data_IF_447717054764
#
_entry.id   IF_447717054764
#
_cell.length_a   1.000
_cell.length_b   1.000
_cell.length_c   1.000
_cell.angle_alpha   90.00
_cell.angle_beta   90.00
_cell.angle_gamma   90.00
#
_symmetry.space_group_name_H-M   'P 1'
#
loop_
_entity.id
_entity.type
_entity.pdbx_description
1 polymer ?
#
# COMPACT_ATOMS: atom_id res chain seq x y z
N UNK A 1 0.96 1.89 22.10
CA UNK A 1 0.27 2.97 20.95
C UNK A 1 0.52 1.76 19.36
N UNK A 2 -0.87 1.88 18.80
CA UNK A 2 -0.34 0.97 17.46
C UNK A 2 0.41 1.38 16.89
N UNK A 3 1.29 1.08 16.09
CA UNK A 3 2.57 1.37 14.83
C UNK A 3 2.07 1.52 14.18
N UNK A 4 2.76 2.20 13.13
CA UNK A 4 2.21 2.36 11.08
C UNK A 4 2.26 0.45 10.65
N UNK A 5 1.47 0.57 10.27
CA UNK A 5 2.25 -1.60 8.97
C UNK A 5 1.43 -0.84 7.73
N UNK A 6 2.33 -1.44 6.96
CA UNK A 6 1.54 -1.46 5.82
C UNK A 6 2.40 -2.47 5.29
N UNK A 7 1.56 -3.63 4.56
CA UNK A 7 1.36 -4.91 4.06
C UNK A 7 1.04 -5.44 2.67
N UNK A 8 1.29 -6.15 1.61
CA UNK A 8 0.91 -5.80 0.49
C UNK A 8 1.45 -7.65 -0.01
N UNK A 9 0.09 -7.73 -1.07
CA UNK A 9 0.05 -9.26 -1.50
C UNK A 9 -0.86 -9.20 -2.73
N UNK A 10 -0.25 -10.42 -3.61
CA UNK A 10 -0.85 -10.77 -4.68
C UNK A 10 -2.09 -10.82 -4.62
N UNK A 11 -3.24 -10.53 -5.11
CA UNK A 11 -4.15 -10.74 -5.47
C UNK A 11 -4.75 -12.29 -5.23
N UNK A 12 -5.18 -13.33 -4.85
CA UNK A 12 -6.06 -14.53 -5.09
C UNK A 12 -7.16 -14.64 -6.10
N UNK A 13 -7.98 -13.93 -5.79
CA UNK A 13 -8.96 -14.17 -6.82
C UNK A 13 -9.02 -13.20 -8.05
N UNK A 14 -8.63 -11.79 -8.12
CA UNK A 14 -8.10 -11.39 -9.41
C UNK A 14 -6.75 -10.59 -9.79
N UNK A 15 -6.58 -10.60 -10.98
CA UNK A 15 -5.43 -10.16 -11.38
C UNK A 15 -5.27 -8.58 -10.71
N UNK A 16 -3.42 -8.73 -10.25
CA UNK A 16 -3.38 -7.40 -9.48
C UNK A 16 -2.78 -7.72 -7.89
N UNK A 17 -2.77 -6.75 -7.12
CA UNK A 17 -1.90 -6.64 -5.59
C UNK A 17 -2.93 -5.82 -4.67
N UNK A 18 -3.17 -6.29 -3.43
CA UNK A 18 -3.79 -6.13 -2.41
C UNK A 18 -3.02 -5.06 -0.87
N UNK A 19 -2.90 -3.78 -0.95
CA UNK A 19 -2.52 -3.20 0.52
C UNK A 19 -3.12 -3.59 1.40
N UNK A 20 -2.81 -3.94 2.47
CA UNK A 20 -3.64 -3.05 4.08
C UNK A 20 -2.31 -1.95 4.27
N UNK A 21 -3.03 -0.96 4.54
CA UNK A 21 -2.66 0.16 5.94
C UNK A 21 -3.53 -0.05 7.31
N UNK A 22 -2.49 -0.19 8.49
CA UNK A 22 -2.95 0.15 9.94
C UNK A 22 -2.42 1.36 10.09
N UNK A 23 -2.83 2.30 10.73
CA UNK A 23 -3.05 3.78 11.34
C UNK A 23 -2.34 3.80 12.18
N UNK A 24 -1.97 4.80 13.10
CA UNK A 24 -1.29 4.88 14.69
C UNK A 24 -2.48 4.73 15.43
N UNK A 25 -3.40 4.62 15.14
CA UNK A 25 -4.76 3.93 16.23
C UNK A 25 -5.21 2.66 15.92
N UNK A 26 -5.01 2.36 14.80
CA UNK A 26 -5.07 0.56 14.56
C UNK A 26 -6.35 0.18 13.79
N UNK A 27 -6.67 1.11 12.94
CA UNK A 27 -7.50 1.36 12.58
C UNK A 27 -6.73 0.92 10.69
N UNK A 28 -7.77 0.02 9.82
CA UNK A 28 -6.53 -0.77 8.93
C UNK A 28 -7.96 -0.85 7.90
N UNK A 29 -7.25 -0.17 6.40
CA UNK A 29 -7.73 -0.10 5.35
C UNK A 29 -7.34 -0.83 4.03
N UNK A 30 -7.82 -1.75 3.50
CA UNK A 30 -7.21 -2.12 2.23
C UNK A 30 -7.59 -1.68 0.94
N UNK A 31 -6.57 -1.57 -0.08
CA UNK A 31 -6.87 -1.25 -1.13
C UNK A 31 -6.44 -2.27 -2.47
N UNK A 32 -7.15 -2.31 -3.80
CA UNK A 32 -6.52 -3.32 -4.60
C UNK A 32 -6.29 -2.18 -5.66
N UNK A 33 -5.02 -3.03 -6.21
CA UNK A 33 -4.33 -2.45 -7.32
C UNK A 33 -3.85 -3.18 -8.44
N UNK A 34 -4.59 -2.86 -9.52
CA UNK A 34 -4.80 -4.14 -10.69
C UNK A 34 -3.49 -3.99 -11.93
N UNK A 35 -2.64 -2.91 -11.84
CA UNK A 35 -1.44 -3.16 -12.32
C UNK A 35 -0.47 -1.82 -11.71
N UNK A 36 0.02 -2.40 -10.52
CA UNK A 36 0.88 -1.25 -9.85
C UNK A 36 1.95 -0.91 -10.45
N UNK A 37 2.74 0.13 -10.73
CA UNK A 37 3.74 0.52 -10.69
C UNK A 37 4.78 0.02 -9.75
N UNK A 38 6.22 -0.06 -9.43
CA UNK A 38 6.87 -0.49 -8.47
C UNK A 38 7.20 0.75 -7.67
N UNK A 39 6.57 1.89 -7.38
CA UNK A 39 6.27 2.76 -6.99
C UNK A 39 5.76 3.69 -7.06
N UNK A 40 5.19 4.77 -6.21
CA UNK A 40 3.95 5.65 -6.13
C UNK A 40 4.38 7.03 -5.27
N UNK A 41 5.94 7.19 -5.50
CA UNK A 41 6.45 8.46 -4.88
C UNK A 41 5.88 9.29 -5.77
N UNK A 42 5.23 9.79 -6.91
CA UNK A 42 4.22 10.52 -7.11
C UNK A 42 3.18 10.91 -6.83
N UNK A 43 2.54 10.20 -6.12
CA UNK A 43 1.04 10.24 -5.85
C UNK A 43 0.63 11.65 -4.14
N UNK A 44 0.39 12.16 -4.49
CA UNK A 44 0.08 13.26 -2.97
C UNK A 44 -0.95 12.96 -2.20
N UNK A 45 -1.01 13.63 -1.58
CA UNK A 45 -2.48 12.96 -0.04
C UNK A 45 -3.87 12.73 -0.55
N UNK A 46 -3.81 13.84 -1.67
CA UNK A 46 -5.40 13.28 -2.05
C UNK A 46 -5.64 11.85 -3.07
N UNK A 47 -4.51 11.64 -3.54
CA UNK A 47 -4.55 9.94 -3.95
C UNK A 47 -4.72 9.20 -3.05
N UNK A 48 -4.20 8.83 -1.79
CA UNK A 48 -4.07 7.84 -1.05
C UNK A 48 -5.27 7.63 0.05
N UNK A 49 -6.32 8.96 0.47
CA UNK A 49 -7.07 9.48 1.24
C UNK A 49 -8.41 9.08 0.29
N UNK A 50 -8.61 8.67 -1.48
CA UNK A 50 -9.75 8.07 -1.90
C UNK A 50 -10.01 6.97 -0.85
N UNK A 51 -11.96 6.48 -1.16
CA UNK A 51 -12.13 5.75 -0.30
C UNK A 51 -11.95 4.63 -0.92
N UNK A 52 -11.29 4.26 -2.13
CA UNK A 52 -11.04 2.67 -2.64
C UNK A 52 -9.81 2.64 -2.48
N UNK A 53 -9.04 3.62 -2.02
CA UNK A 53 -7.37 3.69 -1.32
C UNK A 53 -6.74 3.56 0.13
N UNK A 54 -6.74 4.36 0.71
CA UNK A 54 -6.34 4.14 2.39
C UNK A 54 -7.11 5.21 2.51
N UNK A 55 -8.72 5.37 2.80
CA UNK A 55 -9.01 6.90 3.63
C UNK A 55 -8.49 7.13 5.44
N UNK A 56 -7.90 6.02 5.70
CA UNK A 56 -7.13 6.14 7.04
C UNK A 56 -5.72 7.21 7.00
N UNK A 57 -5.43 7.14 6.00
CA UNK A 57 -4.04 8.50 5.60
C UNK A 57 -4.57 9.34 5.72
N UNK A 58 -3.84 10.34 6.56
CA UNK A 58 -4.36 11.87 7.33
C UNK A 58 -3.16 12.33 6.91
N UNK A 59 -1.98 12.52 6.88
CA UNK A 59 -0.85 13.31 7.36
C UNK A 59 0.41 12.70 6.13
N UNK A 60 1.00 13.68 6.38
CA UNK A 60 2.56 13.44 4.97
C UNK A 60 3.06 12.03 5.66
N UNK A 61 3.13 12.16 7.38
CA UNK A 61 3.80 10.89 8.18
C UNK A 61 3.45 9.65 7.13
N UNK A 62 1.84 9.64 7.52
CA UNK A 62 1.32 8.34 6.96
C UNK A 62 1.46 8.17 5.47
N UNK A 63 1.88 8.86 4.29
CA UNK A 63 2.11 9.19 2.83
C UNK A 63 3.45 8.46 3.15
N UNK A 64 4.21 9.63 3.40
CA UNK A 64 5.51 8.90 3.22
C UNK A 64 5.60 7.34 3.65
N UNK A 65 5.48 7.25 4.59
CA UNK A 65 5.27 5.66 5.07
C UNK A 65 4.96 4.46 4.52
N UNK A 66 3.65 4.90 3.78
CA UNK A 66 3.43 4.42 2.80
C UNK A 66 3.70 4.01 1.63
N UNK A 67 4.99 5.14 1.00
CA UNK A 67 5.43 5.43 -0.30
C UNK A 67 6.30 4.20 -0.18
N UNK A 68 7.22 4.39 1.35
CA UNK A 68 8.26 3.88 1.11
C UNK A 68 8.50 2.17 1.40
N UNK A 69 7.51 2.19 2.17
CA UNK A 69 6.81 0.34 2.57
C UNK A 69 6.41 -0.33 1.15
N UNK A 70 5.44 0.69 0.04
CA UNK A 70 4.85 0.60 -0.66
C UNK A 70 5.43 -0.69 -1.85
N UNK A 71 6.85 0.47 -1.93
CA UNK A 71 7.93 0.23 -3.09
C UNK A 71 8.47 -0.90 -2.64
N UNK A 72 9.27 -1.47 -1.42
CA UNK A 72 9.70 -2.28 -0.90
C UNK A 72 9.08 -3.67 -1.02
N UNK A 73 7.56 -4.03 -0.26
CA UNK A 73 6.70 -4.57 -0.69
C UNK A 73 6.34 -5.38 -2.63
N UNK A 74 6.13 -3.73 -3.44
CA UNK A 74 6.69 -4.25 -4.71
C UNK A 74 7.95 -4.78 -5.41
N UNK A 75 8.81 -4.10 -4.72
CA UNK A 75 10.11 -5.05 -5.19
C UNK A 75 10.03 -6.71 -4.59
N UNK A 76 9.72 -6.76 -3.53
CA UNK A 76 9.21 -8.18 -2.87
C UNK A 76 8.90 -9.00 -3.76
N UNK A 77 7.86 -8.73 -4.23
CA UNK A 77 6.54 -9.01 -4.83
C UNK A 77 7.10 -9.66 -6.11
N UNK A 78 7.57 -8.93 -6.94
CA UNK A 78 8.03 -8.74 -8.62
C UNK A 78 9.64 -9.94 -8.30
N UNK A 79 10.47 -9.50 -7.57
CA UNK A 79 11.51 -10.69 -7.48
C UNK A 79 10.47 -11.89 -7.13
N UNK A 80 9.68 -12.68 -6.56
CA UNK A 80 9.28 -13.24 -6.26
C UNK A 80 8.32 -14.30 -7.36
N UNK A 81 7.63 -13.34 -8.64
CA UNK A 81 7.16 -13.65 -9.11
C UNK A 81 8.02 -14.00 -10.75
N UNK A 82 9.70 -13.58 -10.63
CA UNK A 82 10.53 -13.56 -11.30
C UNK A 82 11.09 -15.07 -11.21
N UNK A 83 11.34 -15.66 -10.14
CA UNK A 83 12.07 -16.64 -9.66
C UNK A 83 10.98 -17.77 -9.70
N UNK A 84 10.13 -17.67 -10.04
CA UNK A 84 8.33 -18.83 -10.60
C UNK A 84 8.29 -19.51 -12.14
#
# INVERSE_FOLDING_TARGET
MPRLKFEMWKCQTKRGYMSRFTDGRGISTDSWWDSPQLSIDHVGTEYLKQSHRHPNTRNDRHINFIKDRYKVEMARLKASEGEA
#
